data_IF_537731212966
#
_entry.id   IF_537731212966
#
_cell.length_a   1.000
_cell.length_b   1.000
_cell.length_c   1.000
_cell.angle_alpha   90.00
_cell.angle_beta   90.00
_cell.angle_gamma   90.00
#
_symmetry.space_group_name_H-M   'P 1'
#
loop_
_entity.id
_entity.type
_entity.pdbx_description
1 polymer ?
#
# COMPACT_ATOMS: atom_id res chain seq x y z
N UNK A 1 -14.63 -11.63 -0.07
CA UNK A 1 -13.77 -11.87 0.43
C UNK A 1 -12.65 -10.95 0.47
N UNK A 2 -11.94 -10.04 1.28
CA UNK A 2 -11.00 -9.04 0.67
C UNK A 2 -9.66 -9.28 0.26
N UNK A 3 -9.09 -9.10 -1.15
CA UNK A 3 -8.15 -9.51 -1.26
C UNK A 3 -7.13 -8.15 -1.16
N UNK A 4 -5.61 -8.21 -0.21
CA UNK A 4 -5.48 -7.23 0.06
C UNK A 4 -4.02 -8.03 -0.69
N UNK A 5 -3.20 -6.74 -1.86
CA UNK A 5 -2.35 -6.84 -2.80
C UNK A 5 -1.19 -6.15 -1.92
N UNK A 6 0.04 -6.85 -2.12
CA UNK A 6 1.35 -5.75 -1.31
C UNK A 6 2.16 -6.00 -2.27
N UNK A 7 2.28 -4.90 -3.10
CA UNK A 7 3.34 -4.90 -4.54
C UNK A 7 4.71 -4.59 -3.93
N UNK A 8 5.81 -5.54 -3.60
CA UNK A 8 6.94 -5.19 -3.34
C UNK A 8 8.00 -5.71 -4.25
N UNK A 9 7.78 -5.34 -5.21
CA UNK A 9 8.68 -6.15 -6.55
C UNK A 9 9.80 -5.32 -6.75
N UNK A 10 9.84 -3.81 -6.01
CA UNK A 10 10.72 -2.89 -6.14
C UNK A 10 12.67 -3.27 -5.58
N UNK A 11 13.04 -2.98 -6.09
CA UNK A 11 14.77 -2.85 -5.72
C UNK A 11 15.31 -2.55 -4.17
N UNK A 12 14.78 -1.57 -4.00
CA UNK A 12 15.31 -0.82 -2.57
C UNK A 12 16.11 -0.04 -2.57
N UNK A 13 16.63 0.16 -3.88
CA UNK A 13 17.79 1.14 -3.90
C UNK A 13 18.50 2.41 -3.09
N UNK A 14 17.81 2.54 -2.03
CA UNK A 14 18.11 3.83 -1.15
C UNK A 14 18.34 3.18 0.29
N UNK A 15 18.32 1.67 0.42
CA UNK A 15 18.57 1.17 1.47
C UNK A 15 20.06 0.10 0.93
N UNK A 16 20.18 -0.25 0.22
CA UNK A 16 21.42 -1.16 -0.70
C UNK A 16 22.62 0.16 -0.53
N UNK A 17 22.54 1.69 -1.12
CA UNK A 17 23.18 2.94 -0.67
C UNK A 17 23.54 3.20 0.33
N UNK A 18 22.69 2.77 1.13
CA UNK A 18 23.12 3.02 3.16
C UNK A 18 23.87 1.60 3.23
N UNK A 19 24.19 0.69 2.84
CA UNK A 19 25.05 -0.71 2.93
C UNK A 19 23.80 -1.67 3.84
N UNK A 20 22.44 -1.83 3.37
CA UNK A 20 21.85 -2.44 3.76
C UNK A 20 21.74 -3.77 2.90
N UNK A 21 22.09 -5.18 3.37
CA UNK A 21 22.20 -6.64 3.24
C UNK A 21 21.39 -6.80 2.59
N UNK A 22 20.13 -6.87 3.17
CA UNK A 22 18.57 -7.73 2.97
C UNK A 22 17.67 -6.86 1.61
N UNK A 23 17.22 -7.46 1.33
CA UNK A 23 15.89 -6.65 0.02
C UNK A 23 15.30 -5.89 1.15
N UNK A 24 14.43 -5.20 0.71
CA UNK A 24 14.04 -3.87 1.67
C UNK A 24 12.53 -4.68 2.34
N UNK A 25 11.63 -5.18 2.07
CA UNK A 25 10.72 -6.07 3.03
C UNK A 25 11.61 -7.68 3.88
N UNK A 26 12.30 -7.58 3.83
CA UNK A 26 13.21 -8.19 5.05
C UNK A 26 14.02 -7.48 6.11
N UNK A 27 13.94 -6.16 5.68
CA UNK A 27 14.97 -5.59 6.59
C UNK A 27 14.42 -5.23 7.91
N UNK A 28 14.76 -5.59 9.30
CA UNK A 28 14.35 -5.80 10.39
C UNK A 28 14.18 -4.72 10.90
N UNK A 29 12.60 -4.28 11.70
CA UNK A 29 12.34 -2.88 12.22
C UNK A 29 12.29 -3.73 13.90
N UNK A 30 13.29 -3.50 14.85
CA UNK A 30 13.26 -3.81 15.94
C UNK A 30 13.48 -5.36 15.91
N UNK A 31 14.20 -5.66 14.83
CA UNK A 31 13.97 -7.38 14.36
C UNK A 31 12.70 -8.11 14.29
N UNK A 32 12.01 -7.50 13.54
CA UNK A 32 11.13 -8.09 12.71
C UNK A 32 11.18 -7.69 11.48
N UNK A 33 10.68 -8.65 10.34
CA UNK A 33 11.17 -8.03 9.15
C UNK A 33 10.13 -7.31 8.76
N UNK A 34 10.10 -6.50 8.32
CA UNK A 34 9.51 -4.87 7.64
C UNK A 34 8.07 -5.37 7.18
N UNK A 35 8.32 -6.70 5.95
CA UNK A 35 6.62 -6.82 5.74
C UNK A 35 5.83 -7.57 6.58
N UNK A 36 6.88 -8.23 7.80
CA UNK A 36 5.91 -8.87 8.82
C UNK A 36 5.13 -8.32 9.27
N UNK A 37 5.71 -6.87 10.03
CA UNK A 37 4.74 -5.66 10.39
C UNK A 37 4.00 -5.02 9.93
N UNK A 38 4.29 -4.69 8.30
CA UNK A 38 2.84 -4.64 7.54
C UNK A 38 1.89 -5.48 7.53
N UNK A 39 2.46 -6.68 7.30
CA UNK A 39 0.90 -7.83 7.61
C UNK A 39 0.27 -8.17 8.35
N UNK A 40 0.63 -7.37 9.92
CA UNK A 40 0.36 -7.71 11.26
C UNK A 40 -0.86 -6.32 11.59
N UNK A 41 -0.13 -4.89 10.38
CA UNK A 41 -0.88 -3.82 10.60
C UNK A 41 -2.22 -4.27 9.84
N UNK A 42 -1.93 -4.64 8.77
CA UNK A 42 -3.25 -4.56 7.66
C UNK A 42 -4.25 -5.91 7.65
N UNK A 43 -3.59 -6.56 8.81
CA UNK A 43 -4.40 -8.12 9.10
C UNK A 43 -6.02 -7.25 9.39
N UNK A 44 -6.92 -7.87 8.83
CA UNK A 44 -8.44 -7.25 9.22
C UNK A 44 -9.46 -8.95 9.74
N UNK A 45 -9.91 -7.95 10.54
CA UNK A 45 -10.86 -9.27 11.27
C UNK A 45 -12.03 -9.84 10.07
N UNK A 46 -12.31 -9.40 9.03
CA UNK A 46 -13.33 -9.63 8.29
C UNK A 46 -12.10 -11.07 7.17
N UNK A 47 -13.11 -12.14 6.56
CA UNK A 47 -12.37 -12.96 5.26
C UNK A 47 -11.59 -11.98 3.99
N UNK A 48 -10.33 -12.59 4.34
CA UNK A 48 -9.36 -11.98 3.81
C UNK A 48 -8.55 -12.58 3.01
N UNK A 49 -7.49 -12.36 1.86
CA UNK A 49 -6.31 -13.35 1.24
C UNK A 49 -5.50 -11.84 0.65
N UNK A 50 -3.92 -12.47 1.36
CA UNK A 50 -2.87 -11.60 1.22
C UNK A 50 -2.56 -12.15 -0.02
N UNK A 51 -2.40 -10.99 -0.99
CA UNK A 51 -1.25 -11.61 -2.24
C UNK A 51 -0.07 -10.48 -2.68
N UNK A 52 1.00 -11.21 -2.64
CA UNK A 52 2.47 -10.69 -2.41
C UNK A 52 2.76 -10.68 -4.27
N UNK A 53 3.57 -9.39 -4.39
CA UNK A 53 3.95 -9.35 -5.94
C UNK A 53 5.47 -9.19 -5.58
N UNK A 54 6.23 -9.83 -5.80
CA UNK A 54 7.74 -10.29 -5.07
C UNK A 54 8.58 -10.57 -6.64
N UNK A 55 10.01 -9.71 -6.31
CA UNK A 55 10.85 -10.26 -7.44
C UNK A 55 11.62 -11.78 -7.08
N UNK A 56 11.84 -12.26 -8.37
CA UNK A 56 11.94 -13.39 -8.53
C UNK A 56 13.92 -14.09 -7.89
N UNK A 57 14.47 -13.20 -8.54
CA UNK A 57 15.65 -12.90 -7.52
C UNK A 57 15.13 -12.91 -5.87
N UNK A 58 14.66 -12.25 -5.31
CA UNK A 58 13.98 -11.94 -3.63
C UNK A 58 13.48 -13.51 -3.45
N UNK A 59 12.69 -14.31 -4.02
CA UNK A 59 12.22 -15.54 -3.95
C UNK A 59 13.00 -16.34 -3.70
N UNK A 60 14.16 -16.28 -4.59
CA UNK A 60 15.23 -17.53 -4.77
C UNK A 60 16.29 -17.37 -3.66
N UNK A 61 16.54 -15.99 -3.46
CA UNK A 61 17.99 -15.80 -2.82
C UNK A 61 17.84 -15.81 -1.34
N UNK A 62 16.55 -15.45 -1.09
CA UNK A 62 15.72 -14.86 0.03
C UNK A 62 14.73 -15.97 0.83
N UNK A 63 14.57 -16.82 0.24
CA UNK A 63 13.29 -17.83 -0.08
C UNK A 63 12.29 -16.91 0.98
N UNK A 64 11.75 -15.83 0.45
CA UNK A 64 10.95 -14.80 1.01
C UNK A 64 9.52 -15.10 0.93
N UNK A 65 9.20 -16.36 -0.37
CA UNK A 65 7.91 -16.89 -0.26
C UNK A 65 7.98 -17.98 1.07
N UNK A 66 8.38 -18.63 1.47
CA UNK A 66 8.71 -19.85 2.56
C UNK A 66 8.36 -18.86 3.37
N UNK A 67 8.96 -17.46 3.73
CA UNK A 67 8.79 -17.22 4.82
C UNK A 67 7.02 -15.81 4.96
N UNK A 68 6.89 -15.79 3.69
CA UNK A 68 5.21 -15.36 3.55
C UNK A 68 4.08 -16.05 4.01
N UNK A 69 4.36 -17.71 3.27
CA UNK A 69 3.73 -18.43 3.85
C UNK A 69 3.58 -18.81 4.95
N UNK A 70 4.53 -19.23 6.02
CA UNK A 70 5.17 -18.95 7.03
C UNK A 70 4.04 -18.16 8.03
N UNK A 71 3.91 -16.97 7.63
CA UNK A 71 3.47 -16.26 9.04
C UNK A 71 1.88 -15.79 7.91
N UNK A 72 1.68 -16.05 6.69
CA UNK A 72 0.16 -16.24 6.57
C UNK A 72 -0.34 -17.58 5.48
N UNK A 73 -0.11 -18.83 5.93
CA UNK A 73 -0.57 -19.67 5.05
C UNK A 73 -1.35 -19.50 3.79
N UNK A 74 -2.37 -18.95 4.00
CA UNK A 74 -3.42 -19.27 2.58
C UNK A 74 -3.03 -17.78 1.75
N UNK A 75 -1.42 -17.57 1.52
CA UNK A 75 -1.88 -16.37 0.58
C UNK A 75 -0.74 -16.79 -0.34
N UNK A 76 -1.06 -16.32 -1.57
CA UNK A 76 -0.52 -16.44 -3.31
C UNK A 76 0.93 -15.26 -2.91
N UNK A 77 1.34 -15.83 -4.10
CA UNK A 77 2.94 -14.99 -4.03
C UNK A 77 3.19 -14.96 -5.73
N UNK A 78 3.02 -13.76 -6.53
CA UNK A 78 3.04 -13.74 -7.76
C UNK A 78 4.95 -13.04 -8.04
N UNK A 79 5.17 -14.28 -8.60
CA UNK A 79 6.64 -13.89 -9.00
C UNK A 79 6.69 -12.76 -10.10
N UNK A 80 7.77 -12.17 -10.16
CA UNK A 80 8.35 -11.03 -11.42
C UNK A 80 9.66 -10.94 -11.45
N UNK A 81 10.01 -10.86 -13.21
CA UNK A 81 11.12 -10.93 -13.47
C UNK A 81 12.03 -9.98 -13.27
N UNK A 82 11.37 -8.86 -13.31
CA UNK A 82 11.97 -7.53 -13.88
C UNK A 82 10.88 -6.16 -12.91
N UNK A 83 11.74 -5.06 -12.12
CA UNK A 83 10.93 -3.76 -11.97
C UNK A 83 10.26 -3.81 -12.95
N UNK A 84 8.80 -3.26 -12.89
CA UNK A 84 7.88 -2.83 -13.54
C UNK A 84 8.10 -1.29 -14.21
N UNK A 85 7.47 -0.84 -14.93
CA UNK A 85 6.77 0.52 -14.86
C UNK A 85 6.04 1.41 -13.81
N UNK A 86 6.09 0.91 -12.54
CA UNK A 86 5.47 1.29 -11.37
C UNK A 86 4.79 0.60 -10.82
N UNK A 87 4.11 1.02 -9.62
CA UNK A 87 3.46 -0.13 -8.52
C UNK A 87 2.11 -0.72 -9.28
N UNK A 88 1.11 0.63 -9.85
CA UNK A 88 -0.04 0.49 -10.91
C UNK A 88 0.18 -1.59 -12.10
N UNK A 89 1.25 -1.17 -12.80
CA UNK A 89 1.62 -2.08 -13.25
C UNK A 89 2.12 -3.18 -12.26
N UNK A 90 2.76 -3.80 -11.54
CA UNK A 90 2.98 -4.36 -10.79
C UNK A 90 1.83 -5.22 -10.21
N UNK A 91 1.04 -4.15 -9.60
CA UNK A 91 -0.30 -4.60 -8.83
C UNK A 91 -1.33 -5.37 -10.21
N UNK A 92 -1.07 -5.02 -11.80
CA UNK A 92 -1.79 -5.65 -12.89
C UNK A 92 -1.10 -7.34 -13.01
N UNK A 93 0.03 -7.08 -12.73
CA UNK A 93 0.43 -8.83 -12.84
C UNK A 93 -0.43 -10.08 -11.88
N UNK A 94 -0.87 -9.21 -11.11
CA UNK A 94 -1.99 -10.47 -10.03
C UNK A 94 -3.65 -9.98 -10.75
N UNK A 95 -3.32 -9.29 -12.17
CA UNK A 95 -4.74 -9.33 -12.73
C UNK A 95 -6.03 -10.88 -12.66
N UNK A 96 -5.23 -11.96 -12.84
CA UNK A 96 -5.85 -12.83 -13.13
C UNK A 96 -6.57 -13.61 -11.44
N UNK A 97 -6.48 -13.03 -10.02
CA UNK A 97 -6.59 -12.87 -8.83
C UNK A 97 -7.49 -12.33 -8.41
N UNK A 98 -7.49 -10.77 -9.13
CA UNK A 98 -8.40 -9.88 -8.35
C UNK A 98 -9.28 -8.70 -9.37
N UNK A 99 -9.42 -9.86 -10.68
CA UNK A 99 -10.67 -9.22 -11.51
C UNK A 99 -11.93 -9.51 -11.21
N UNK A 100 -12.23 -9.15 -10.68
CA UNK A 100 -13.57 -10.07 -9.69
C UNK A 100 -14.54 -8.96 -8.82
N UNK A 101 -15.52 -9.49 -8.43
CA UNK A 101 -16.53 -8.71 -7.93
C UNK A 101 -16.17 -8.39 -6.42
N UNK A 102 -14.67 -8.90 -5.76
CA UNK A 102 -14.56 -8.78 -4.38
C UNK A 102 -14.02 -7.79 -4.24
N UNK A 103 -14.11 -7.00 -2.89
CA UNK A 103 -12.99 -5.47 -2.55
C UNK A 103 -11.67 -6.29 -2.52
N UNK A 104 -11.39 -5.11 -2.75
CA UNK A 104 -9.55 -4.82 -2.86
C UNK A 104 -9.16 -3.87 -2.29
N UNK A 105 -8.24 -3.89 -1.36
CA UNK A 105 -6.99 -3.65 -0.86
C UNK A 105 -5.60 -3.39 -1.38
N UNK A 106 -5.26 -2.44 -1.88
CA UNK A 106 -4.00 -2.37 -2.45
C UNK A 106 -3.02 -1.57 -1.42
N UNK A 107 -1.98 -1.83 -0.90
CA UNK A 107 -0.92 -1.44 0.27
C UNK A 107 0.54 -1.42 -0.41
N UNK A 108 1.24 -0.22 0.11
CA UNK A 108 2.69 -0.45 0.23
C UNK A 108 3.58 -1.46 0.91
N UNK A 109 4.70 -1.77 0.81
CA UNK A 109 4.98 -2.67 1.31
C UNK A 109 6.21 -2.24 2.73
N UNK A 110 6.18 -0.85 3.21
CA UNK A 110 7.34 -0.12 3.87
C UNK A 110 6.66 0.82 4.54
N UNK A 111 5.18 1.01 5.20
CA UNK A 111 4.81 1.91 6.07
C UNK A 111 3.92 0.96 6.79
N UNK A 112 3.74 1.80 8.32
CA UNK A 112 3.06 1.92 9.41
C UNK A 112 1.91 2.44 9.82
N UNK A 113 0.72 1.93 9.93
CA UNK A 113 -0.35 3.32 10.11
C UNK A 113 -0.99 3.15 11.85
N UNK A 114 -0.59 3.59 12.51
CA UNK A 114 -1.59 3.70 13.99
C UNK A 114 -3.35 4.02 14.11
N UNK A 115 -3.94 2.95 13.22
CA UNK A 115 -5.16 2.94 13.15
C UNK A 115 -5.77 0.98 13.39
N UNK A 116 -6.59 1.09 13.99
CA UNK A 116 -6.95 -0.02 13.50
C UNK A 116 -7.74 -0.94 11.99
N UNK A 117 -7.46 -1.19 11.60
CA UNK A 117 -7.78 -1.54 10.01
C UNK A 117 -9.31 -1.91 10.00
N UNK A 118 -9.74 -2.18 10.63
CA UNK A 118 -11.45 -2.69 10.65
C UNK A 118 -12.14 -1.44 10.55
N UNK A 119 -11.62 -0.15 11.40
CA UNK A 119 -12.68 0.67 12.08
C UNK A 119 -12.21 1.72 10.42
N UNK A 120 -11.19 1.61 9.43
CA UNK A 120 -11.06 2.48 8.08
C UNK A 120 -11.88 1.32 7.32
N UNK A 121 -11.92 0.04 7.22
CA UNK A 121 -13.22 -0.95 6.24
C UNK A 121 -14.28 -0.90 6.45
N UNK A 122 -14.53 -0.52 7.69
CA UNK A 122 -15.95 0.03 8.11
C UNK A 122 -16.23 1.31 7.67
N UNK A 123 -15.73 2.41 7.92
CA UNK A 123 -15.95 3.75 7.59
C UNK A 123 -16.22 3.37 6.00
N UNK A 124 -15.91 3.08 4.99
CA UNK A 124 -15.88 2.56 3.69
C UNK A 124 -17.27 2.37 2.95
N UNK A 125 -17.58 0.81 4.45
CA UNK A 125 -18.69 0.35 4.33
C UNK A 125 -19.52 0.88 4.37
N UNK A 126 -19.93 1.71 5.53
CA UNK A 126 -20.75 3.30 6.06
C UNK A 126 -21.43 4.00 4.83
N UNK A 127 -20.07 4.75 4.18
CA UNK A 127 -20.12 5.64 2.99
C UNK A 127 -20.88 4.73 1.96
N UNK A 128 -20.64 3.63 1.74
CA UNK A 128 -20.74 2.67 0.00
C UNK A 128 -19.96 3.41 -0.49
N UNK A 129 -18.83 3.58 -0.82
CA UNK A 129 -18.00 4.08 -1.62
C UNK A 129 -17.70 3.01 -2.29
N UNK A 130 -17.04 3.47 -3.53
CA UNK A 130 -16.79 2.82 -4.76
C UNK A 130 -15.18 2.55 -4.77
N UNK A 131 -14.49 3.76 -4.65
CA UNK A 131 -13.29 3.61 -3.63
C UNK A 131 -12.83 4.41 -2.48
N UNK A 132 -11.79 3.98 -1.67
CA UNK A 132 -11.36 4.43 -0.63
C UNK A 132 -10.05 4.74 -0.52
N UNK A 133 -9.91 6.12 -0.19
CA UNK A 133 -8.33 6.12 0.11
C UNK A 133 -7.96 6.65 1.49
N UNK A 134 -7.20 5.82 2.06
CA UNK A 134 -6.53 5.85 3.28
C UNK A 134 -5.69 7.65 2.97
N UNK A 135 -5.33 8.31 3.80
CA UNK A 135 -5.01 10.04 3.93
C UNK A 135 -4.11 10.43 5.33
N UNK A 136 -3.27 11.07 4.96
CA UNK A 136 -2.94 12.18 6.55
C UNK A 136 -2.94 13.38 6.31
N UNK A 137 -2.62 14.34 6.78
CA UNK A 137 -2.20 15.45 7.19
C UNK A 137 -1.11 15.88 6.36
N UNK A 138 -0.55 16.42 5.22
CA UNK A 138 1.01 16.80 4.77
C UNK A 138 1.10 17.71 3.68
N UNK A 139 2.11 18.52 3.60
CA UNK A 139 2.32 19.57 2.74
C UNK A 139 3.95 18.86 1.81
N UNK A 140 4.22 17.99 1.63
CA UNK A 140 5.69 17.80 1.37
C UNK A 140 5.33 17.05 -0.28
N UNK A 141 6.08 17.92 -1.40
CA UNK A 141 5.58 17.22 -2.53
C UNK A 141 5.83 15.80 -2.89
N UNK A 142 6.83 15.02 -2.33
CA UNK A 142 6.51 13.36 -1.89
C UNK A 142 6.07 12.67 -2.19
N UNK A 143 4.24 13.25 -1.52
CA UNK A 143 3.50 12.33 -1.62
C UNK A 143 1.92 12.49 -2.81
N UNK A 144 1.29 11.69 -2.93
CA UNK A 144 -0.10 11.39 -3.74
C UNK A 144 -0.87 12.86 -2.83
N UNK A 145 -1.87 13.47 -3.22
CA UNK A 145 -2.55 14.33 -3.01
C UNK A 145 -4.34 14.52 -3.35
N UNK A 146 -5.02 14.71 -2.84
CA UNK A 146 -6.37 13.96 -2.89
C UNK A 146 -6.61 15.65 -3.60
N UNK A 147 -7.43 15.90 -4.33
CA UNK A 147 -7.97 17.68 -4.95
C UNK A 147 -9.37 17.51 -4.64
N UNK A 148 -9.87 18.27 -4.44
CA UNK A 148 -11.32 18.69 -4.44
C UNK A 148 -11.33 19.84 -5.18
N UNK A 149 -13.11 19.54 -5.28
CA UNK A 149 -13.71 21.11 -5.87
C UNK A 149 -14.39 21.82 -5.45
N UNK A 150 -14.86 23.06 -5.44
CA UNK A 150 -15.33 23.75 -4.73
C UNK A 150 -16.86 23.62 -3.33
N UNK A 151 -17.36 22.26 -4.23
CA UNK A 151 -18.37 21.82 -2.98
C UNK A 151 -17.61 21.11 -1.98
N UNK A 152 -16.51 20.90 -2.17
CA UNK A 152 -15.32 19.64 -1.55
C UNK A 152 -15.57 18.18 -1.84
N UNK A 153 -16.25 17.71 -3.18
CA UNK A 153 -15.99 16.60 -3.34
C UNK A 153 -14.37 16.70 -4.41
N UNK A 154 -14.37 15.01 -3.61
CA UNK A 154 -13.04 14.68 -4.75
C UNK A 154 -13.16 14.61 -6.21
N UNK A 155 -12.40 15.36 -6.83
CA UNK A 155 -12.18 15.35 -8.22
C UNK A 155 -11.09 15.00 -8.96
N UNK A 156 -9.71 14.56 -8.04
CA UNK A 156 -9.13 14.20 -8.83
C UNK A 156 -7.62 13.73 -7.73
N UNK A 157 -6.73 12.58 -7.77
CA UNK A 157 -5.62 12.22 -6.75
C UNK A 157 -4.80 12.78 -7.83
N UNK A 158 -3.70 13.29 -7.33
CA UNK A 158 -2.64 14.31 -8.35
C UNK A 158 -1.33 13.55 -7.69
N UNK A 159 -0.91 12.97 -8.11
CA UNK A 159 0.79 12.86 -7.70
C UNK A 159 2.01 13.75 -7.94
N UNK A 160 2.49 13.58 -6.81
CA UNK A 160 4.15 14.57 -6.23
C UNK A 160 3.49 15.64 -6.49
N UNK A 161 2.09 16.44 -6.30
CA UNK A 161 2.01 18.35 -6.29
C UNK A 161 1.20 18.05 -5.18
N UNK A 162 1.62 19.11 -4.42
CA UNK A 162 0.25 19.92 -3.19
C UNK A 162 -0.60 20.55 -3.91
N UNK A 163 -1.58 19.85 -3.46
CA UNK A 163 -2.89 20.24 -4.09
C UNK A 163 -4.72 20.58 -2.69
N UNK A 164 -3.78 19.77 -2.12
CA UNK A 164 -4.53 20.09 -0.70
C UNK A 164 -3.78 19.72 0.63
N UNK A 165 -4.18 19.64 1.56
CA UNK A 165 -3.94 19.27 2.79
C UNK A 165 -3.62 17.47 3.17
N UNK A 166 -4.48 16.70 1.46
CA UNK A 166 -5.25 15.58 1.96
C UNK A 166 -3.68 14.77 0.99
N UNK A 167 -2.75 14.19 1.68
CA UNK A 167 -1.99 13.57 1.09
C UNK A 167 -2.55 11.54 1.46
N UNK A 168 -1.85 11.00 0.55
CA UNK A 168 -2.49 9.63 0.43
C UNK A 168 -0.90 8.59 1.51
N UNK A 169 -1.60 8.11 2.22
CA UNK A 169 -0.60 7.35 2.77
C UNK A 169 -0.35 5.50 2.05
N UNK A 170 -0.97 5.20 0.96
CA UNK A 170 -0.13 4.07 -0.11
C UNK A 170 -1.04 2.91 0.90
N UNK A 171 -2.24 3.47 0.87
CA UNK A 171 -3.50 2.27 1.36
C UNK A 171 -4.66 2.86 0.91
N UNK A 172 -5.01 1.77 -0.28
CA UNK A 172 -5.76 1.97 -1.60
C UNK A 172 -7.32 1.20 -1.73
N UNK A 173 -8.17 1.42 -1.56
CA UNK A 173 -9.27 0.35 -1.38
C UNK A 173 -10.66 0.98 -2.47
N UNK A 174 -11.07 -0.47 -3.57
CA UNK A 174 -11.51 -0.41 -4.15
C UNK A 174 -12.79 -1.50 -3.81
N UNK A 175 -14.35 -1.30 -4.38
CA UNK A 175 -15.29 -1.83 -4.06
C UNK A 175 -15.35 -3.17 -4.46
N UNK A 176 -14.79 -2.84 -5.88
CA UNK A 176 -14.16 -4.71 -6.71
C UNK A 176 -12.88 -4.42 -7.18
N UNK A 177 -11.97 -5.35 -7.18
CA UNK A 177 -10.86 -5.66 -8.03
C UNK A 177 -11.31 -5.29 -9.06
N UNK A 178 -12.35 -5.60 -9.95
CA UNK A 178 -12.06 -5.34 -11.79
C UNK A 178 -12.11 -3.77 -11.29
N UNK A 179 -12.69 -3.00 -10.92
CA UNK A 179 -12.85 -1.46 -10.59
C UNK A 179 -11.51 -0.99 -11.18
N UNK A 180 -10.54 -1.27 -10.03
CA UNK A 180 -8.92 -1.17 -10.40
C UNK A 180 -8.57 -1.49 -11.68
N UNK A 181 -8.76 -2.59 -11.79
CA UNK A 181 -8.14 -3.32 -13.06
C UNK A 181 -8.34 -2.31 -14.36
N UNK A 182 -9.55 -2.52 -14.52
CA UNK A 182 -10.17 -1.39 -15.15
C UNK A 182 -9.50 0.45 -15.34
N UNK A 183 -9.72 0.90 -14.30
CA UNK A 183 -9.12 1.71 -14.21
C UNK A 183 -7.42 1.92 -14.66
N UNK A 184 -7.21 1.49 -13.99
CA UNK A 184 -5.23 1.03 -14.20
C UNK A 184 -5.17 0.78 -15.55
N UNK A 185 -5.96 0.08 -16.47
CA UNK A 185 -5.43 -0.53 -17.54
C UNK A 185 -6.18 0.87 -18.89
N UNK A 186 -7.22 1.73 -18.36
CA UNK A 186 -7.65 2.72 -19.06
C UNK A 186 -6.51 3.75 -18.81
N UNK A 187 -5.94 4.13 -17.63
CA UNK A 187 -4.51 5.04 -16.68
C UNK A 187 -3.76 4.82 -17.78
N UNK A 188 -3.41 3.36 -18.22
CA UNK A 188 -1.65 3.28 -18.97
C UNK A 188 -1.87 3.42 -20.79
N UNK A 189 -3.40 3.10 -21.14
CA UNK A 189 -3.81 3.55 -22.13
C UNK A 189 -3.54 4.27 -23.00
N UNK A 190 -4.15 5.81 -21.63
CA UNK A 190 -3.74 6.97 -21.89
C UNK A 190 -2.46 7.42 -21.71
N UNK A 191 -1.47 6.42 -21.08
CA UNK A 191 -0.37 7.10 -21.39
C UNK A 191 -0.29 7.87 -19.89
N UNK A 192 -0.89 7.99 -19.15
CA UNK A 192 -0.90 9.05 -17.83
C UNK A 192 0.15 8.82 -16.91
N UNK A 193 1.14 8.66 -17.08
CA UNK A 193 2.84 8.86 -16.43
C UNK A 193 3.18 9.77 -15.56
N UNK A 194 3.71 9.79 -14.72
CA UNK A 194 3.97 10.73 -13.40
C UNK A 194 5.86 10.21 -13.60
N UNK A 195 6.43 11.53 -13.47
CA UNK A 195 7.35 11.42 -14.01
C UNK A 195 8.55 9.98 -14.42
N UNK A 196 7.98 9.14 -15.10
CA UNK A 196 8.23 8.12 -16.04
C UNK A 196 7.34 6.50 -15.31
N UNK A 197 6.65 6.59 -14.01
CA UNK A 197 5.94 5.80 -13.29
C UNK A 197 4.50 5.83 -13.51
N UNK A 198 3.66 4.55 -13.40
CA UNK A 198 2.57 4.43 -13.48
C UNK A 198 2.08 4.28 -11.99
N UNK A 199 1.39 5.50 -11.12
CA UNK A 199 1.31 5.16 -9.43
C UNK A 199 -0.31 4.40 -9.26
N UNK A 200 -0.52 3.79 -7.82
CA UNK A 200 -1.90 3.11 -7.63
C UNK A 200 -2.95 4.32 -7.82
N UNK A 201 -2.68 5.67 -7.04
CA UNK A 201 -3.62 6.49 -6.90
C UNK A 201 -4.23 7.17 -7.98
N UNK A 202 -3.52 7.31 -9.01
CA UNK A 202 -4.13 8.45 -10.27
C UNK A 202 -5.21 7.41 -10.86
N UNK A 203 -5.09 6.29 -10.26
CA UNK A 203 -5.96 5.20 -11.24
C UNK A 203 -7.80 5.29 -10.73
N UNK A 204 -8.21 6.20 -9.54
CA UNK A 204 -9.06 6.71 -8.94
C UNK A 204 -9.64 8.14 -9.93
N UNK A 205 -8.51 8.30 -10.63
CA UNK A 205 -9.18 9.85 -11.63
C UNK A 205 -9.80 9.00 -12.37
N UNK A 206 -9.80 7.75 -12.98
CA UNK A 206 -10.38 6.71 -14.16
C UNK A 206 -12.14 6.47 -13.32
N UNK A 207 -11.74 6.40 -11.99
CA UNK A 207 -13.48 6.37 -11.89
C UNK A 207 -14.00 7.35 -11.62
N UNK A 208 -13.38 8.51 -11.26
CA UNK A 208 -14.26 9.58 -10.59
C UNK A 208 -14.61 10.09 -12.38
N UNK A 209 -13.98 10.21 -13.03
CA UNK A 209 -14.64 10.60 -14.38
C UNK A 209 -15.86 9.43 -15.22
N UNK A 210 -16.09 8.19 -14.35
CA UNK A 210 -16.78 7.39 -14.34
C UNK A 210 -18.16 7.63 -13.19
N UNK A 211 -18.17 9.07 -12.57
CA UNK A 211 -18.69 9.23 -11.41
C UNK A 211 -19.22 8.21 -10.35
N UNK A 212 -18.10 7.29 -10.26
CA UNK A 212 -18.09 6.81 -9.35
C UNK A 212 -17.88 7.41 -7.65
N UNK A 213 -18.68 7.33 -6.82
CA UNK A 213 -18.29 7.48 -5.34
C UNK A 213 -17.15 7.48 -4.31
N UNK A 214 -16.23 8.08 -4.46
CA UNK A 214 -14.71 7.58 -4.10
C UNK A 214 -14.37 9.03 -2.72
N UNK A 215 -14.21 8.13 -1.83
CA UNK A 215 -13.79 8.75 -0.19
C UNK A 215 -12.76 8.39 0.10
N UNK A 216 -12.17 9.34 1.60
CA UNK A 216 -10.96 9.10 2.39
C UNK A 216 -11.23 8.87 3.89
N UNK A 217 -10.06 8.58 4.44
CA UNK A 217 -10.01 8.30 6.23
C UNK A 217 -8.72 9.34 6.30
N UNK A 218 -9.19 9.87 6.76
CA UNK A 218 -7.89 10.65 7.49
C UNK A 218 -7.43 10.29 8.48
N UNK A 219 -6.08 9.68 8.87
CA UNK A 219 -5.66 8.76 10.38
C UNK A 219 -4.56 9.67 11.11
N UNK A 220 -4.23 11.03 10.89
CA UNK A 220 -3.18 12.36 11.60
C UNK A 220 -2.62 12.85 10.70
N UNK A 221 -1.07 12.99 10.59
CA UNK A 221 -0.01 13.14 10.40
C UNK A 221 1.26 12.12 10.04
N UNK A 222 2.54 12.86 9.30
CA UNK A 222 3.53 11.88 9.19
C UNK A 222 4.16 11.47 10.57
N UNK A 223 4.81 10.65 11.22
CA UNK A 223 5.11 10.33 12.54
C UNK A 223 4.37 10.79 13.37
N UNK A 224 2.77 10.82 13.11
CA UNK A 224 1.82 10.79 14.21
C UNK A 224 0.58 10.15 13.66
N UNK A 225 0.85 8.64 13.36
CA UNK A 225 -1.00 8.47 12.47
C UNK A 225 -0.21 7.60 11.26
N UNK A 226 0.33 8.16 10.73
CA UNK A 226 1.46 7.15 9.71
C UNK A 226 2.89 7.57 10.05
N UNK A 227 3.26 5.95 9.70
CA UNK A 227 5.31 6.03 9.79
C UNK A 227 5.26 5.72 8.21
N UNK A 228 6.22 6.21 8.10
CA UNK A 228 7.05 6.07 6.52
C UNK A 228 8.39 4.66 7.31
N UNK A 229 8.61 3.88 6.72
CA UNK A 229 9.79 2.79 6.72
C UNK A 229 10.36 2.70 5.12
N UNK A 230 9.86 3.21 4.23
CA UNK A 230 10.81 3.60 3.21
C UNK A 230 12.11 3.97 2.45
N UNK A 231 12.51 4.51 3.69
CA UNK A 231 13.96 4.93 3.65
C UNK A 231 14.73 4.73 4.86
N UNK A 232 15.89 4.51 5.06
CA UNK A 232 17.18 4.47 6.19
C UNK A 232 16.32 5.61 7.68
N UNK A 233 16.39 6.23 7.22
CA UNK A 233 16.01 8.02 7.94
C UNK A 233 14.74 7.52 8.44
N UNK A 234 13.61 7.48 7.80
CA UNK A 234 12.13 7.52 8.20
C UNK A 234 12.49 5.93 8.97
N UNK A 235 13.15 4.53 8.94
CA UNK A 235 13.17 3.78 9.79
C UNK A 235 13.63 3.99 11.42
N UNK A 236 14.74 4.71 10.91
CA UNK A 236 15.48 5.41 12.39
C UNK A 236 14.36 6.06 12.85
N UNK A 237 13.68 7.13 12.34
CA UNK A 237 12.74 7.58 13.16
C UNK A 237 11.47 6.71 13.68
N UNK A 238 11.06 5.62 13.10
CA UNK A 238 9.63 5.48 13.36
C UNK A 238 10.68 4.42 14.84
N UNK A 239 11.99 3.77 14.65
CA UNK A 239 12.81 2.84 15.44
C UNK A 239 13.03 3.78 16.85
N UNK A 240 12.54 4.92 16.70
CA UNK A 240 13.11 6.06 18.18
C UNK A 240 12.14 6.49 18.82
N UNK A 241 10.70 6.24 18.67
CA UNK A 241 9.81 6.46 18.78
C UNK A 241 9.07 5.31 19.61
N UNK A 242 8.85 5.70 21.07
CA UNK A 242 7.62 3.92 21.81
C UNK A 242 6.65 3.54 20.91
N UNK A 243 6.23 4.23 19.76
CA UNK A 243 5.12 2.87 18.93
C UNK A 243 5.54 2.08 18.53
N UNK A 244 6.86 2.03 18.26
CA UNK A 244 8.04 0.86 17.39
C UNK A 244 7.81 -0.50 18.27
N UNK A 245 7.76 -0.29 19.68
CA UNK A 245 7.78 -0.93 20.74
C UNK A 245 6.32 -1.58 20.68
N UNK A 246 5.34 -1.09 20.34
CA UNK A 246 3.83 -1.77 20.96
C UNK A 246 3.76 -2.19 19.73
N UNK A 247 3.69 -1.56 18.03
CA UNK A 247 3.64 -2.65 17.21
C UNK A 247 4.45 -3.17 17.15
N UNK A 248 5.86 -3.71 17.25
CA UNK A 248 6.63 -4.84 17.22
C UNK A 248 6.51 -6.05 18.22
N UNK A 249 6.05 -5.43 19.79
CA UNK A 249 5.86 -6.61 20.38
C UNK A 249 5.03 -8.22 20.34
N UNK A 250 3.14 -7.91 19.83
CA UNK A 250 3.07 -8.88 19.57
C UNK A 250 3.21 -9.94 18.51
N UNK A 251 4.17 -9.05 17.54
CA UNK A 251 4.47 -10.09 16.31
C UNK A 251 5.78 -11.10 16.87
N UNK A 252 6.42 -10.80 17.95
CA UNK A 252 7.61 -11.50 18.85
C UNK A 252 6.84 -12.63 19.75
N UNK A 253 5.87 -12.02 20.05
CA UNK A 253 5.07 -13.21 21.17
C UNK A 253 4.32 -13.77 20.54
N UNK A 254 4.03 -13.80 19.32
CA UNK A 254 3.31 -14.84 18.34
C UNK A 254 4.60 -15.99 17.52
N UNK A 255 5.32 -15.92 17.90
CA UNK A 255 6.68 -16.56 17.56
C UNK A 255 7.51 -17.37 18.45
N UNK A 256 6.93 -17.30 19.72
CA UNK A 256 7.46 -18.21 21.03
C UNK A 256 6.23 -19.36 21.29
#
# INVERSE_FOLDING_TARGET
MLNIVIPMAGRGSRFADAGYSLPKPLIPVRGVPMIRLVINNLCPMRSHKFIFICLQEHINDYNIELLLKRWVPDCEVVPVSHVTEGAACTVLLAKHLIYDENPLMIANSDQWVDININDYLISMDNKNAEGWIMSMTANDPKWSYIQFDENGEINSVVEKEVVSSEATVGIYNFKRGKDFVEAAEQMIEEGLKVKGEYYVAPAYDQMIKKKNHIGYFNIGDEANGMYGLGIPDDLKLFESLDISLDATKRIKMSTL
#
